data_IF_559590113538
#
_entry.id   IF_559590113538
#
_cell.length_a   1.000
_cell.length_b   1.000
_cell.length_c   1.000
_cell.angle_alpha   90.00
_cell.angle_beta   90.00
_cell.angle_gamma   90.00
#
_symmetry.space_group_name_H-M   'P 1'
#
loop_
_entity.id
_entity.type
_entity.pdbx_description
1 polymer ?
#
# COMPACT_ATOMS: atom_id res chain seq x y z
N UNK A 1 -10.99 11.88 -1.54
CA UNK A 1 -10.42 10.53 -0.54
C UNK A 1 -8.84 10.50 0.23
N UNK A 2 -8.97 9.74 1.35
CA UNK A 2 -7.38 10.08 2.14
C UNK A 2 -6.33 8.99 0.98
N UNK A 3 -5.37 9.26 0.83
CA UNK A 3 -4.42 9.03 0.14
C UNK A 3 -3.84 7.97 0.88
N UNK A 4 -2.89 7.11 0.00
CA UNK A 4 -1.74 5.91 1.09
C UNK A 4 -0.73 6.85 1.64
N UNK A 5 0.24 7.76 1.22
CA UNK A 5 0.83 8.48 2.22
C UNK A 5 0.06 9.56 3.30
N UNK A 6 -1.56 9.52 3.44
CA UNK A 6 -2.09 10.30 4.53
C UNK A 6 -2.31 9.04 5.55
N UNK A 7 -3.02 8.11 4.76
CA UNK A 7 -3.17 6.98 5.94
C UNK A 7 -1.63 6.09 6.69
N UNK A 8 -0.89 6.31 5.98
CA UNK A 8 0.42 5.68 6.75
C UNK A 8 1.03 6.73 7.13
N UNK A 9 0.70 8.28 7.79
CA UNK A 9 1.03 9.46 8.34
C UNK A 9 -0.04 9.07 9.78
N UNK A 10 -1.19 9.21 9.37
CA UNK A 10 -1.95 8.52 10.44
C UNK A 10 -1.66 7.60 10.97
N UNK A 11 -1.47 6.40 10.40
CA UNK A 11 -0.96 5.38 11.12
C UNK A 11 0.41 5.86 12.00
N UNK A 12 1.47 6.31 11.69
CA UNK A 12 2.56 6.46 12.26
C UNK A 12 2.03 7.26 13.97
N UNK A 13 1.11 8.65 13.43
CA UNK A 13 0.45 8.99 14.37
C UNK A 13 0.39 8.27 16.00
N UNK A 14 -0.82 7.58 15.82
CA UNK A 14 -1.55 6.61 16.10
C UNK A 14 -0.49 5.70 17.25
N UNK A 15 0.59 5.25 16.35
CA UNK A 15 1.53 4.37 17.00
C UNK A 15 2.24 5.52 18.13
N UNK A 16 2.96 6.74 17.79
CA UNK A 16 2.90 7.46 18.94
C UNK A 16 2.27 8.34 20.10
N UNK A 17 0.95 7.79 19.77
CA UNK A 17 0.00 8.37 20.97
C UNK A 17 0.12 7.05 21.67
N UNK A 18 -0.25 5.38 21.00
CA UNK A 18 0.21 4.68 21.85
C UNK A 18 1.14 4.37 22.68
N UNK A 19 2.75 4.95 22.31
CA UNK A 19 3.66 4.63 23.17
C UNK A 19 3.61 5.95 24.56
N UNK A 20 2.93 6.96 23.80
CA UNK A 20 2.68 8.09 25.14
C UNK A 20 2.05 7.25 26.19
N UNK A 21 0.81 7.07 25.70
CA UNK A 21 -0.43 6.37 25.92
C UNK A 21 0.16 4.91 27.54
N UNK A 22 0.90 4.17 26.89
CA UNK A 22 2.14 3.30 27.60
C UNK A 22 3.01 3.92 28.69
N UNK A 23 3.33 4.91 28.28
CA UNK A 23 4.15 5.45 29.46
C UNK A 23 3.80 6.33 30.34
N UNK A 24 2.58 6.79 30.27
CA UNK A 24 1.05 7.42 31.16
C UNK A 24 1.00 6.55 32.37
N UNK A 25 0.82 4.60 31.10
CA UNK A 25 -0.25 4.40 32.09
C UNK A 25 0.88 3.39 33.34
N UNK A 26 2.06 3.15 32.86
CA UNK A 26 3.18 2.76 33.89
C UNK A 26 3.05 3.84 35.08
N UNK A 27 2.93 4.94 34.56
CA UNK A 27 3.48 6.23 35.82
C UNK A 27 2.17 6.06 36.67
N UNK A 28 1.00 5.97 36.31
CA UNK A 28 -0.58 5.60 36.92
C UNK A 28 -0.47 4.50 37.60
N UNK A 29 0.39 3.46 37.10
CA UNK A 29 0.54 2.34 38.19
C UNK A 29 1.17 2.50 39.40
N UNK A 30 2.41 3.18 39.22
CA UNK A 30 3.72 3.35 40.04
C UNK A 30 2.71 4.45 40.90
N UNK A 31 1.26 4.72 40.86
CA UNK A 31 1.01 5.68 41.42
C UNK A 31 -0.52 5.38 42.29
N UNK A 32 -0.78 4.21 42.08
CA UNK A 32 -2.01 3.13 41.98
C UNK A 32 -3.43 4.01 42.04
N UNK A 33 -3.71 4.55 41.07
CA UNK A 33 -4.52 5.07 40.72
C UNK A 33 -6.00 3.86 39.72
N UNK A 34 -5.98 3.16 40.01
CA UNK A 34 -6.92 1.79 39.62
C UNK A 34 -8.11 2.45 38.54
N UNK A 35 -8.79 3.66 39.29
CA UNK A 35 -9.64 4.12 38.02
C UNK A 35 -8.96 4.64 36.54
N UNK A 36 -8.13 5.23 36.61
CA UNK A 36 -7.26 6.02 35.49
C UNK A 36 -6.88 4.55 34.91
N UNK A 37 -6.67 3.76 35.53
CA UNK A 37 -5.74 2.70 34.61
C UNK A 37 -6.91 1.34 33.69
N UNK A 38 -8.43 1.87 34.46
CA UNK A 38 -9.20 1.24 33.59
C UNK A 38 -9.31 1.70 32.20
N UNK A 39 -9.67 2.82 32.57
CA UNK A 39 -9.83 4.23 31.45
C UNK A 39 -8.81 4.32 29.91
N UNK A 40 -7.37 3.94 30.77
CA UNK A 40 -6.82 3.77 29.99
C UNK A 40 -6.70 2.34 28.98
N UNK A 41 -6.71 1.62 29.59
CA UNK A 41 -7.44 0.17 28.84
C UNK A 41 -7.99 0.34 27.69
N UNK A 42 -9.24 0.90 28.50
CA UNK A 42 -10.26 1.02 27.26
C UNK A 42 -9.76 2.20 25.71
N UNK A 43 -9.11 3.05 26.42
CA UNK A 43 -8.71 3.49 24.74
C UNK A 43 -7.78 2.89 24.02
N UNK A 44 -6.32 2.42 25.09
CA UNK A 44 -5.71 1.56 24.49
C UNK A 44 -6.50 0.14 23.23
N UNK A 45 -7.27 -0.15 24.06
CA UNK A 45 -8.22 -1.67 23.09
C UNK A 45 -8.80 -1.02 21.96
N UNK A 46 -9.38 0.35 22.10
CA UNK A 46 -10.20 1.00 20.48
C UNK A 46 -9.18 1.60 19.82
N UNK A 47 -7.79 2.55 20.20
CA UNK A 47 -6.78 3.05 19.52
C UNK A 47 -6.02 1.50 18.52
N UNK A 48 -5.97 0.11 19.25
CA UNK A 48 -5.46 -0.68 18.93
C UNK A 48 -6.20 -1.92 17.69
N UNK A 49 -7.73 -1.57 17.57
CA UNK A 49 -8.57 -2.17 16.63
C UNK A 49 -8.59 -1.20 15.35
N UNK A 50 -8.42 0.51 15.82
CA UNK A 50 -7.91 1.52 14.93
C UNK A 50 -6.80 1.24 14.12
N UNK A 51 -6.03 0.66 14.81
CA UNK A 51 -4.71 0.65 13.97
C UNK A 51 -4.49 -0.90 12.99
N UNK A 52 -5.66 -2.20 13.48
CA UNK A 52 -5.60 -2.87 13.24
C UNK A 52 -6.77 -2.91 11.66
N UNK A 53 -7.84 -2.08 11.67
CA UNK A 53 -8.60 -1.56 10.99
C UNK A 53 -7.64 -0.77 9.50
N UNK A 54 -6.59 0.08 10.03
CA UNK A 54 -5.81 0.85 8.92
C UNK A 54 -5.11 0.14 8.30
N UNK A 55 -4.39 -1.17 9.21
CA UNK A 55 -3.31 -2.27 8.66
C UNK A 55 -4.41 -3.03 7.22
N UNK A 56 -5.55 -3.73 7.45
CA UNK A 56 -6.14 -4.04 6.73
C UNK A 56 -6.42 -3.53 5.15
N UNK A 57 -6.74 -2.15 5.55
CA UNK A 57 -6.97 -1.13 4.51
C UNK A 57 -5.90 -0.86 3.69
N UNK A 58 -4.68 -0.85 4.24
CA UNK A 58 -3.45 -0.37 3.44
C UNK A 58 -2.64 -1.85 2.73
N UNK A 59 -3.26 -2.94 3.41
CA UNK A 59 -2.85 -4.17 3.20
C UNK A 59 -3.35 -4.38 1.24
N UNK A 60 -5.51 -4.07 1.39
CA UNK A 60 -6.14 -4.22 0.19
C UNK A 60 -5.76 -2.87 -0.43
N UNK A 61 -5.14 -1.71 -0.26
CA UNK A 61 -5.00 -0.88 -0.53
C UNK A 61 -3.79 -1.08 -1.78
N UNK A 62 -2.34 -2.14 -1.35
CA UNK A 62 -1.38 -2.49 -2.04
C UNK A 62 -1.97 -3.83 -2.90
N UNK A 63 -2.63 -4.46 -2.51
CA UNK A 63 -3.06 -5.82 -3.66
C UNK A 63 -3.15 -5.07 -4.61
N UNK A 64 -4.54 -3.86 -4.49
CA UNK A 64 -5.29 -3.43 -5.64
C UNK A 64 -4.31 -2.37 -6.84
N UNK A 65 -3.08 -1.83 -6.13
CA UNK A 65 -2.13 -1.52 -6.71
C UNK A 65 -1.23 -2.51 -7.25
N UNK A 66 -0.79 -3.69 -7.23
CA UNK A 66 -0.31 -4.71 -7.45
C UNK A 66 -1.00 -5.05 -8.39
N UNK A 67 -2.19 -5.60 -8.07
CA UNK A 67 -3.34 -6.03 -9.69
C UNK A 67 -3.60 -4.76 -10.46
N UNK A 68 -3.41 -3.63 -10.63
CA UNK A 68 -3.33 -2.77 -11.20
C UNK A 68 -2.04 -2.56 -12.19
N UNK A 69 -0.91 -2.90 -11.44
CA UNK A 69 0.54 -3.26 -12.40
C UNK A 69 0.33 -4.00 -13.15
N UNK A 70 0.15 -5.30 -12.83
CA UNK A 70 0.00 -6.61 -13.08
C UNK A 70 -0.99 -6.75 -14.90
N UNK A 71 -2.16 -6.05 -14.45
CA UNK A 71 -2.75 -5.68 -15.40
C UNK A 71 -2.73 -4.52 -16.55
N UNK A 72 -1.75 -3.43 -16.11
CA UNK A 72 -0.91 -2.84 -16.86
C UNK A 72 0.45 -3.48 -17.47
N UNK A 73 1.29 -4.41 -17.23
CA UNK A 73 1.71 -5.06 -17.73
C UNK A 73 1.34 -6.24 -19.07
N UNK A 74 -0.34 -6.64 -18.10
CA UNK A 74 -0.64 -7.69 -19.51
C UNK A 74 -1.03 -7.01 -20.50
N UNK A 75 -1.83 -5.33 -20.58
CA UNK A 75 -2.08 -4.72 -21.66
C UNK A 75 -0.87 -3.81 -22.24
N UNK A 76 0.38 -4.37 -21.85
CA UNK A 76 1.55 -3.28 -22.47
C UNK A 76 2.14 -4.90 -23.24
N UNK A 77 1.91 -5.81 -22.78
CA UNK A 77 3.09 -7.07 -23.64
C UNK A 77 2.33 -7.34 -25.02
N UNK A 78 1.06 -7.55 -25.52
CA UNK A 78 0.50 -7.62 -26.80
C UNK A 78 1.20 -6.46 -27.76
N UNK A 79 0.81 -5.11 -26.85
CA UNK A 79 1.36 -3.99 -27.76
C UNK A 79 2.37 -3.83 -28.38
N UNK A 80 3.32 -4.06 -27.73
CA UNK A 80 4.96 -4.82 -27.63
C UNK A 80 5.18 -6.23 -28.86
N UNK A 81 4.49 -7.34 -28.56
CA UNK A 81 4.65 -8.05 -29.47
C UNK A 81 4.50 -7.49 -30.84
N UNK A 82 2.84 -7.22 -31.29
CA UNK A 82 2.53 -6.67 -32.50
C UNK A 82 3.29 -5.32 -33.22
N UNK A 83 3.63 -4.48 -32.41
CA UNK A 83 5.18 -3.71 -32.88
C UNK A 83 5.71 -4.72 -33.39
N UNK A 84 6.65 -5.49 -32.52
CA UNK A 84 7.69 -6.24 -32.65
C UNK A 84 7.16 -6.99 -34.50
N UNK A 85 6.64 -7.78 -34.58
CA UNK A 85 6.02 -8.31 -35.41
C UNK A 85 5.84 -7.42 -36.56
N UNK A 86 5.03 -6.38 -36.49
CA UNK A 86 4.79 -5.18 -37.44
C UNK A 86 6.51 -4.89 -38.28
N UNK A 87 7.28 -4.51 -37.40
CA UNK A 87 8.62 -3.79 -37.72
C UNK A 87 9.07 -5.47 -38.39
N UNK A 88 9.45 -6.50 -38.31
CA UNK A 88 10.10 -7.65 -38.59
C UNK A 88 9.35 -7.60 -39.73
N UNK A 89 8.35 -7.67 -40.69
CA UNK A 89 7.23 -7.83 -41.74
C UNK A 89 7.63 -6.77 -42.68
N UNK A 90 7.95 -5.24 -41.87
CA UNK A 90 8.52 -4.32 -42.80
C UNK A 90 10.23 -4.54 -43.52
N UNK A 91 10.46 -5.22 -42.21
CA UNK A 91 12.13 -5.38 -42.92
C UNK A 91 12.08 -6.01 -43.90
N UNK A 92 11.23 -7.27 -43.87
CA UNK A 92 11.12 -8.45 -44.42
C UNK A 92 11.04 -7.96 -46.01
N UNK A 93 9.98 -7.44 -46.03
CA UNK A 93 9.25 -6.82 -47.49
C UNK A 93 10.46 -5.60 -48.39
N UNK A 94 11.19 -4.88 -46.77
CA UNK A 94 12.17 -3.89 -47.27
C UNK A 94 13.53 -4.41 -48.04
N UNK A 95 13.98 -6.15 -47.67
CA UNK A 95 14.50 -7.00 -47.94
C UNK A 95 13.81 -7.32 -49.26
N UNK A 96 12.90 -7.80 -49.61
CA UNK A 96 12.39 -8.49 -50.53
C UNK A 96 12.37 -7.51 -51.94
N UNK A 97 12.46 -6.26 -51.46
CA UNK A 97 12.55 -5.37 -52.72
C UNK A 97 13.86 -4.89 -53.21
N UNK A 98 14.53 -5.12 -52.01
CA UNK A 98 16.05 -4.66 -52.59
C UNK A 98 16.53 -6.09 -53.72
N UNK A 99 16.09 -7.15 -53.82
CA UNK A 99 16.61 -8.74 -54.08
C UNK A 99 15.85 -8.04 -55.31
N UNK A 100 14.83 -7.92 -56.19
CA UNK A 100 14.19 -7.72 -57.15
C UNK A 100 14.61 -6.78 -57.51
N UNK A 101 15.46 -6.23 -57.66
CA UNK A 101 16.08 -5.10 -58.43
C UNK A 101 17.95 -5.18 -59.13
#
# INVERSE_FOLDING_TARGET
MATYEGKLKSMETKIKLLKLTDEETQRTIEKGHVPSLERQQRVLKTKLEEVYSLKVEIQELKIQSDEETDNILKEFTPKRRAAKIAKENIRLIAEEEEEEH
#
